data_IF_417975714912
#
_entry.id   IF_417975714912
#
_cell.length_a   1.000
_cell.length_b   1.000
_cell.length_c   1.000
_cell.angle_alpha   90.00
_cell.angle_beta   90.00
_cell.angle_gamma   90.00
#
_symmetry.space_group_name_H-M   'P 1'
#
loop_
_entity.id
_entity.type
_entity.pdbx_description
1 polymer ?
#
# COMPACT_ATOMS: atom_id res chain seq x y z
N UNK A 1 35.35 13.35 -1.81
CA UNK A 1 34.64 12.35 -0.53
C UNK A 1 33.79 12.60 -1.09
N UNK A 2 33.27 11.04 -1.97
CA UNK A 2 31.94 10.67 -2.46
C UNK A 2 31.13 10.13 -1.45
N UNK A 3 30.15 10.70 -1.19
CA UNK A 3 28.84 10.39 -0.08
C UNK A 3 27.80 9.23 -0.96
N UNK A 4 28.72 8.32 -0.59
CA UNK A 4 27.54 6.99 -0.54
C UNK A 4 26.07 7.29 -0.42
N UNK A 5 25.10 7.90 -1.20
CA UNK A 5 23.91 7.85 -0.44
C UNK A 5 23.73 6.27 -0.75
N UNK A 6 23.28 5.63 0.49
CA UNK A 6 22.38 4.55 0.61
C UNK A 6 21.44 4.55 0.73
N UNK A 7 20.58 4.28 -0.68
CA UNK A 7 19.52 4.02 -0.84
C UNK A 7 18.74 3.20 0.25
N UNK A 8 18.26 4.07 1.19
CA UNK A 8 17.15 2.84 1.63
C UNK A 8 15.84 2.30 1.11
N UNK A 9 16.00 1.32 1.06
CA UNK A 9 14.84 0.64 0.59
C UNK A 9 13.55 0.57 1.60
N UNK A 10 12.67 1.58 1.58
CA UNK A 10 12.02 2.05 2.79
C UNK A 10 10.87 0.87 2.56
N UNK A 11 10.58 -0.15 2.08
CA UNK A 11 9.93 -1.27 1.79
C UNK A 11 9.55 -1.53 3.04
N UNK A 12 7.92 -1.64 3.95
CA UNK A 12 7.98 -2.35 4.92
C UNK A 12 8.35 -3.55 5.22
N UNK A 13 8.73 -3.98 5.99
CA UNK A 13 8.99 -5.57 6.15
C UNK A 13 7.89 -6.26 6.58
N UNK A 14 7.80 -7.24 6.53
CA UNK A 14 6.53 -8.01 6.99
C UNK A 14 6.49 -7.99 8.65
N UNK A 15 7.65 -7.71 9.06
CA UNK A 15 7.36 -7.30 10.72
C UNK A 15 6.69 -6.14 11.38
N UNK A 16 7.26 -4.84 10.32
CA UNK A 16 6.62 -3.66 10.01
C UNK A 16 4.91 -4.01 10.04
N UNK A 17 4.55 -4.48 9.14
CA UNK A 17 2.94 -4.37 8.90
C UNK A 17 2.20 -5.28 10.15
N UNK A 18 3.01 -6.23 11.09
CA UNK A 18 2.86 -6.46 12.13
C UNK A 18 2.60 -6.04 13.61
N UNK A 19 3.02 -4.70 13.28
CA UNK A 19 3.59 -3.77 14.56
C UNK A 19 2.08 -2.70 14.63
N UNK A 20 1.39 -2.67 13.02
CA UNK A 20 0.06 -1.95 12.89
C UNK A 20 -0.94 -1.99 13.86
N UNK A 21 -1.54 -0.71 14.01
CA UNK A 21 -2.88 -1.09 15.50
C UNK A 21 -3.80 -1.80 14.18
N UNK A 22 -4.32 -2.55 13.72
CA UNK A 22 -5.45 -3.03 12.92
C UNK A 22 -6.84 -3.11 13.87
N UNK A 23 -6.33 -3.13 14.94
CA UNK A 23 -7.95 -2.98 15.83
C UNK A 23 -8.50 -1.87 16.37
N UNK A 24 -7.60 -0.72 15.97
CA UNK A 24 -8.18 0.64 15.98
C UNK A 24 -9.54 0.72 14.43
N UNK A 25 -8.97 -0.38 13.68
CA UNK A 25 -10.23 -0.20 12.91
C UNK A 25 -10.72 -0.94 12.10
N UNK A 26 -11.05 -1.75 12.98
CA UNK A 26 -11.60 -3.24 12.83
C UNK A 26 -10.87 -4.14 11.84
N UNK A 27 -9.98 -3.82 11.61
CA UNK A 27 -8.56 -4.75 11.20
C UNK A 27 -8.49 -4.33 9.49
N UNK A 28 -8.55 -2.68 9.46
CA UNK A 28 -8.80 -2.18 8.24
C UNK A 28 -7.98 -1.03 8.46
N UNK A 29 -6.80 -0.51 7.64
CA UNK A 29 -6.54 1.04 7.84
C UNK A 29 -6.56 1.58 6.76
N UNK A 30 -6.53 3.06 6.72
CA UNK A 30 -6.64 3.68 5.35
C UNK A 30 -5.07 3.98 5.15
N UNK A 31 -5.23 3.60 3.82
CA UNK A 31 -3.87 3.97 2.60
C UNK A 31 -4.57 5.11 1.68
N UNK A 32 -3.65 6.28 2.05
CA UNK A 32 -3.02 7.45 0.91
C UNK A 32 -2.00 6.62 0.36
N UNK A 33 -3.05 6.84 -1.35
CA UNK A 33 -1.84 7.24 -1.93
C UNK A 33 -1.45 8.32 -2.62
N UNK A 34 -0.18 8.72 -3.06
CA UNK A 34 0.54 10.05 -3.29
C UNK A 34 1.58 9.20 -4.71
N UNK A 35 1.66 10.52 -5.64
CA UNK A 35 2.78 10.68 -6.71
C UNK A 35 4.00 10.63 -6.23
N UNK A 36 4.73 9.80 -6.36
CA UNK A 36 6.27 9.92 -5.70
C UNK A 36 6.88 11.22 -6.35
N UNK A 37 6.53 11.67 -7.69
CA UNK A 37 7.48 12.98 -7.96
C UNK A 37 6.85 14.09 -7.78
N UNK A 38 5.88 14.66 -7.83
CA UNK A 38 4.63 15.37 -7.47
C UNK A 38 4.27 16.12 -6.15
N UNK A 39 4.24 14.72 -5.55
CA UNK A 39 3.76 14.82 -3.95
C UNK A 39 2.09 14.75 -3.85
N UNK A 40 1.64 15.04 -4.60
CA UNK A 40 -0.04 14.97 -4.98
C UNK A 40 -0.53 13.45 -4.46
N UNK A 41 -1.60 13.85 -3.55
CA UNK A 41 -2.31 13.13 -3.16
C UNK A 41 -3.06 12.52 -4.20
N UNK A 42 -3.34 11.29 -4.58
CA UNK A 42 -4.08 10.47 -5.41
C UNK A 42 -5.50 10.37 -5.53
N UNK A 43 -6.02 9.38 -4.30
CA UNK A 43 -6.50 8.60 -3.65
C UNK A 43 -6.31 8.74 -1.97
N UNK A 44 -7.31 7.70 -1.71
CA UNK A 44 -7.30 7.37 -0.44
C UNK A 44 -8.03 5.99 -0.50
N UNK A 45 -7.80 5.20 0.17
CA UNK A 45 -8.59 3.78 0.10
C UNK A 45 -8.33 3.09 1.29
N UNK A 46 -8.63 1.54 1.68
CA UNK A 46 -8.29 0.92 3.05
C UNK A 46 -7.81 -0.24 2.35
N UNK A 47 -6.94 -1.08 3.17
CA UNK A 47 -5.99 -2.10 3.62
C UNK A 47 -6.50 -3.07 4.77
N UNK A 48 -6.72 -4.52 4.63
CA UNK A 48 -6.30 -5.40 5.65
C UNK A 48 -5.03 -5.75 5.38
N UNK A 49 -4.91 -6.87 6.12
CA UNK A 49 -3.33 -7.45 6.33
C UNK A 49 -3.11 -8.05 4.90
N UNK A 50 -3.98 -8.46 4.42
CA UNK A 50 -3.64 -9.79 3.09
C UNK A 50 -3.81 -8.54 1.61
N UNK A 51 -4.20 -7.56 1.88
CA UNK A 51 -3.99 -6.40 1.07
C UNK A 51 -2.50 -6.04 0.94
N UNK A 52 -2.42 -5.32 1.73
CA UNK A 52 -1.00 -4.66 2.15
C UNK A 52 0.28 -5.97 2.08
N UNK A 53 0.03 -7.35 2.24
CA UNK A 53 0.70 -8.35 2.31
C UNK A 53 0.99 -8.84 0.43
N UNK A 54 -0.57 -8.31 -0.20
CA UNK A 54 -0.26 -9.09 -1.69
C UNK A 54 0.16 -7.42 -2.12
N UNK A 55 0.48 -6.35 -1.94
CA UNK A 55 1.09 -5.29 -2.25
C UNK A 55 2.29 -5.03 -2.34
N UNK A 56 3.18 -5.54 -1.38
CA UNK A 56 4.53 -5.90 -1.03
C UNK A 56 4.98 -7.20 -2.08
N UNK A 57 4.37 -8.09 -2.07
CA UNK A 57 4.83 -8.93 -3.04
C UNK A 57 4.78 -9.14 -4.59
N UNK A 58 3.64 -8.39 -4.94
CA UNK A 58 3.29 -8.13 -6.29
C UNK A 58 4.15 -6.63 -6.84
N UNK A 59 4.29 -5.20 -5.52
CA UNK A 59 4.90 -4.25 -6.26
C UNK A 59 3.55 -3.42 -6.81
N UNK A 60 2.20 -4.04 -6.88
CA UNK A 60 0.95 -3.44 -7.12
C UNK A 60 0.02 -3.14 -5.93
N UNK A 61 -0.60 -1.90 -6.21
CA UNK A 61 -1.51 -1.59 -5.10
C UNK A 61 -2.76 -2.21 -4.89
N UNK A 62 -3.00 -3.30 -3.81
CA UNK A 62 -4.05 -3.93 -3.49
C UNK A 62 -4.98 -3.33 -2.32
N UNK A 63 -6.17 -3.09 -2.62
CA UNK A 63 -6.59 -2.81 -1.31
C UNK A 63 -7.85 -3.74 -1.07
N UNK A 64 -8.32 -3.40 -0.22
CA UNK A 64 -9.53 -4.56 0.64
C UNK A 64 -10.92 -3.76 0.07
N UNK A 65 -11.67 -3.74 -0.95
CA UNK A 65 -12.80 -3.61 -0.98
C UNK A 65 -14.29 -3.57 0.19
N UNK A 66 -14.25 -2.77 0.66
CA UNK A 66 -14.91 -2.91 1.90
C UNK A 66 -16.59 -3.17 1.34
N UNK A 67 -17.47 -2.40 0.14
CA UNK A 67 -18.42 -3.52 -0.24
C UNK A 67 -18.51 -4.45 -0.80
N UNK A 68 -17.49 -5.11 -1.46
CA UNK A 68 -17.08 -6.40 -2.30
C UNK A 68 -16.96 -7.15 -1.14
N UNK A 69 -15.97 -6.66 -0.44
CA UNK A 69 -15.62 -8.48 0.65
C UNK A 69 -14.48 -8.89 0.03
N UNK A 70 -13.83 -8.30 -0.57
CA UNK A 70 -12.42 -8.86 -1.42
C UNK A 70 -11.53 -7.62 -1.58
N UNK A 71 -10.41 -8.23 -1.68
CA UNK A 71 -9.33 -7.94 -2.31
C UNK A 71 -9.39 -7.18 -3.50
N UNK A 72 -8.99 -6.37 -3.74
CA UNK A 72 -9.14 -5.46 -4.92
C UNK A 72 -7.79 -4.73 -5.64
N UNK A 73 -6.95 -5.11 -6.19
CA UNK A 73 -5.89 -4.66 -7.46
C UNK A 73 -6.18 -3.20 -8.13
N UNK A 74 -5.66 -2.09 -7.66
CA UNK A 74 -5.93 -1.13 -8.42
C UNK A 74 -5.86 -0.76 -9.63
N UNK A 75 -6.35 -0.82 -10.83
CA UNK A 75 -6.16 -1.19 -12.32
C UNK A 75 -6.57 -2.54 -12.71
N UNK A 76 -7.15 -3.48 -11.93
CA UNK A 76 -7.10 -4.75 -12.50
C UNK A 76 -8.64 -4.80 -13.34
N UNK A 77 -9.29 -3.92 -13.85
CA UNK A 77 -10.37 -3.66 -15.10
C UNK A 77 -10.03 -2.95 -16.19
N UNK A 78 -9.27 -1.26 -15.50
CA UNK A 78 -8.88 -0.39 -15.98
C UNK A 78 -7.86 -0.04 -16.51
N UNK A 79 -6.80 -0.89 -16.48
CA UNK A 79 -5.51 -0.68 -16.36
C UNK A 79 -4.75 0.48 -16.19
N UNK A 80 -4.97 0.85 -15.39
CA UNK A 80 -4.78 2.40 -14.69
C UNK A 80 -3.91 1.95 -13.49
N UNK A 81 -3.24 1.52 -13.28
CA UNK A 81 -2.52 0.46 -12.01
C UNK A 81 -1.59 1.79 -11.30
N UNK A 82 -1.16 1.23 -9.60
CA UNK A 82 -0.20 1.70 -9.25
C UNK A 82 0.66 1.12 -9.16
N UNK A 83 2.07 1.11 -9.21
CA UNK A 83 3.51 0.30 -9.40
C UNK A 83 4.42 1.18 -8.91
#
# INVERSE_FOLDING_TARGET
>A
MSIEVNSIDVRPSREALAQLDWGKGDGLLPVVVQDTDTLRVLMLGYANAASLEQTLATGQMTFFSRSKQRLWTKGESSGNVLA
#
